data_IF_718361291874
#
_entry.id   IF_718361291874
#
_cell.length_a   1.000
_cell.length_b   1.000
_cell.length_c   1.000
_cell.angle_alpha   90.00
_cell.angle_beta   90.00
_cell.angle_gamma   90.00
#
_symmetry.space_group_name_H-M   'P 1'
#
loop_
_entity.id
_entity.type
_entity.pdbx_description
1 polymer ?
#
# COMPACT_ATOMS: atom_id res chain seq x y z
N UNK A 1 -33.00 -25.56 82.65
CA UNK A 1 -32.05 -25.79 81.72
C UNK A 1 -33.04 -26.83 80.30
N UNK A 2 -33.19 -26.47 79.73
CA UNK A 2 -33.63 -27.05 77.94
C UNK A 2 -32.06 -26.45 76.73
N UNK A 3 -31.62 -27.51 76.73
CA UNK A 3 -30.91 -27.38 75.66
C UNK A 3 -30.86 -27.55 74.69
N UNK A 4 -31.20 -26.78 73.58
CA UNK A 4 -31.80 -26.22 72.20
C UNK A 4 -30.96 -26.52 70.93
N UNK A 5 -30.61 -27.84 70.45
CA UNK A 5 -30.30 -28.48 69.74
C UNK A 5 -30.40 -27.64 68.15
N UNK A 6 -29.02 -27.01 68.03
CA UNK A 6 -29.65 -26.52 65.93
C UNK A 6 -29.13 -27.52 65.18
N UNK A 7 -29.65 -28.42 64.89
CA UNK A 7 -29.26 -29.51 63.28
C UNK A 7 -29.34 -28.13 62.43
N UNK A 8 -28.28 -27.84 61.68
CA UNK A 8 -27.76 -27.01 60.68
C UNK A 8 -27.51 -28.81 59.60
N UNK A 9 -28.63 -28.42 58.82
CA UNK A 9 -28.53 -29.11 57.65
C UNK A 9 -27.61 -28.40 56.51
N UNK A 10 -26.94 -29.77 55.66
CA UNK A 10 -26.09 -29.48 55.10
C UNK A 10 -26.76 -28.79 53.62
N UNK A 11 -26.43 -27.52 52.66
CA UNK A 11 -26.99 -27.42 51.52
C UNK A 11 -27.17 -28.87 50.41
N UNK A 12 -27.73 -28.69 49.86
CA UNK A 12 -28.87 -29.84 48.88
C UNK A 12 -27.81 -29.90 47.82
N UNK A 13 -26.79 -29.00 47.72
CA UNK A 13 -25.59 -29.26 46.44
C UNK A 13 -24.71 -30.24 46.73
N UNK A 14 -24.38 -30.23 48.04
CA UNK A 14 -23.42 -31.45 48.48
C UNK A 14 -23.46 -32.81 49.31
N UNK A 15 -24.60 -32.74 49.06
CA UNK A 15 -25.06 -34.33 49.08
C UNK A 15 -25.21 -35.69 48.32
N UNK A 16 -24.73 -35.06 47.02
CA UNK A 16 -24.42 -36.56 46.44
C UNK A 16 -22.61 -35.69 45.97
N UNK A 17 -21.89 -36.74 46.09
CA UNK A 17 -20.48 -36.28 46.15
C UNK A 17 -19.89 -36.50 44.36
N UNK A 18 -20.83 -37.45 44.07
CA UNK A 18 -20.83 -37.86 42.39
C UNK A 18 -21.02 -36.64 41.45
N UNK A 19 -22.09 -35.49 41.90
CA UNK A 19 -22.50 -34.76 41.33
C UNK A 19 -21.31 -33.41 41.96
N UNK A 20 -20.79 -32.93 42.90
CA UNK A 20 -19.95 -32.11 42.86
C UNK A 20 -18.59 -32.74 42.19
N UNK A 21 -18.12 -34.01 41.89
CA UNK A 21 -17.24 -34.23 40.97
C UNK A 21 -17.47 -34.05 39.89
N UNK A 22 -18.81 -34.26 39.42
CA UNK A 22 -19.20 -33.82 37.97
C UNK A 22 -19.20 -32.38 37.29
N UNK A 23 -19.55 -32.07 38.19
CA UNK A 23 -19.70 -30.00 38.23
C UNK A 23 -18.51 -29.94 38.17
N UNK A 24 -17.08 -30.48 38.98
CA UNK A 24 -15.95 -29.80 39.32
C UNK A 24 -15.16 -30.12 38.22
N UNK A 25 -15.31 -31.53 37.32
CA UNK A 25 -15.12 -32.06 35.94
C UNK A 25 -15.34 -30.86 35.05
N UNK A 26 -16.54 -30.89 34.71
CA UNK A 26 -17.29 -30.28 34.05
C UNK A 26 -16.48 -28.76 33.96
N UNK A 27 -16.15 -28.19 34.90
CA UNK A 27 -15.45 -26.61 35.13
C UNK A 27 -14.34 -26.74 34.74
N UNK A 28 -13.38 -27.73 35.01
CA UNK A 28 -12.41 -27.62 34.72
C UNK A 28 -11.84 -28.35 33.02
N UNK A 29 -12.96 -29.19 33.04
CA UNK A 29 -12.97 -29.63 31.13
C UNK A 29 -13.13 -28.22 30.59
N UNK A 30 -14.18 -27.57 30.57
CA UNK A 30 -14.54 -25.85 30.01
C UNK A 30 -13.28 -25.34 30.27
N UNK A 31 -13.17 -25.00 31.23
CA UNK A 31 -12.16 -24.06 31.42
C UNK A 31 -10.62 -24.42 31.04
N UNK A 32 -10.18 -26.19 30.72
CA UNK A 32 -9.16 -26.50 29.85
C UNK A 32 -9.45 -26.20 28.46
N UNK A 33 -10.44 -26.55 27.87
CA UNK A 33 -11.01 -26.54 26.81
C UNK A 33 -11.03 -24.98 26.10
N UNK A 34 -11.29 -23.93 26.77
CA UNK A 34 -11.14 -22.50 26.67
C UNK A 34 -9.80 -22.26 27.01
N UNK A 35 -9.22 -22.46 27.75
CA UNK A 35 -7.73 -22.33 27.50
C UNK A 35 -7.17 -22.95 26.99
N UNK A 36 -6.91 -24.14 26.32
CA UNK A 36 -6.62 -24.61 24.55
C UNK A 36 -7.34 -24.02 24.06
N UNK A 37 -8.26 -23.72 23.44
CA UNK A 37 -8.71 -22.74 22.49
C UNK A 37 -8.16 -21.43 22.52
N UNK A 38 -7.79 -20.44 23.53
CA UNK A 38 -7.27 -19.38 23.68
C UNK A 38 -5.85 -19.59 24.25
N UNK A 39 -5.16 -20.39 24.18
CA UNK A 39 -3.76 -20.73 24.32
C UNK A 39 -3.19 -20.82 22.91
N UNK A 40 -3.90 -22.08 22.13
CA UNK A 40 -3.73 -22.49 20.68
C UNK A 40 -3.82 -20.97 19.59
N UNK A 41 -4.50 -19.82 20.00
CA UNK A 41 -5.14 -18.86 19.61
C UNK A 41 -3.65 -17.58 19.92
N UNK A 42 -3.11 -17.92 20.62
CA UNK A 42 -2.42 -16.41 21.46
C UNK A 42 -2.78 -15.40 21.88
N UNK A 43 -3.97 -15.33 21.31
CA UNK A 43 -4.50 -14.00 21.32
C UNK A 43 -4.97 -13.12 22.51
N UNK A 44 -4.33 -12.99 23.10
CA UNK A 44 -4.38 -11.92 24.38
C UNK A 44 -5.39 -10.76 24.45
N UNK A 45 -6.64 -10.63 24.11
CA UNK A 45 -7.47 -9.25 23.56
C UNK A 45 -7.01 -8.36 25.11
N UNK A 46 -6.54 -7.62 24.59
CA UNK A 46 -6.06 -6.33 25.07
C UNK A 46 -6.93 -5.44 24.20
N UNK A 47 -7.18 -4.36 24.47
CA UNK A 47 -8.44 -3.27 23.79
C UNK A 47 -7.54 -2.01 23.99
N UNK A 48 -7.07 -1.81 23.46
CA UNK A 48 -6.33 -0.10 23.49
C UNK A 48 -7.60 0.37 22.28
N UNK A 49 -8.09 2.00 22.65
CA UNK A 49 -8.48 2.71 21.87
C UNK A 49 -7.50 3.10 20.43
N UNK A 50 -5.75 2.68 20.14
CA UNK A 50 -5.62 2.83 19.19
C UNK A 50 -5.42 1.62 18.61
N UNK A 51 -5.80 0.45 19.17
CA UNK A 51 -5.91 -0.59 18.43
C UNK A 51 -6.40 -0.51 17.21
N UNK A 52 -5.76 -1.41 16.21
CA UNK A 52 -5.82 -1.59 14.25
C UNK A 52 -7.36 -1.54 14.58
N UNK A 53 -7.86 -1.29 13.80
CA UNK A 53 -9.48 -1.65 13.10
C UNK A 53 -9.37 -3.22 13.02
N UNK A 54 -10.51 -3.55 13.85
CA UNK A 54 -10.47 -5.13 14.10
C UNK A 54 -11.65 -5.90 13.24
N UNK A 55 -12.12 -5.22 12.69
CA UNK A 55 -13.44 -5.65 11.88
C UNK A 55 -12.72 -5.67 10.27
N UNK A 56 -13.74 -6.20 9.69
CA UNK A 56 -12.98 -6.69 7.90
C UNK A 56 -13.92 -5.57 7.41
N UNK A 57 -12.71 -4.64 6.62
CA UNK A 57 -12.75 -3.68 6.22
C UNK A 57 -13.73 -3.61 4.62
N UNK A 58 -13.61 -4.97 4.32
CA UNK A 58 -14.52 -5.23 3.37
C UNK A 58 -14.87 -6.92 3.19
N UNK A 59 -16.27 -7.31 3.06
CA UNK A 59 -16.37 -8.94 2.66
C UNK A 59 -16.78 -8.90 0.95
N UNK A 60 -15.65 -9.66 0.99
CA UNK A 60 -15.73 -10.25 -0.78
C UNK A 60 -16.62 -11.14 -0.78
N UNK A 61 -17.39 -10.73 -2.28
CA UNK A 61 -18.21 -11.77 -2.71
C UNK A 61 -17.39 -13.34 -3.43
N UNK A 62 -18.12 -13.81 -2.99
CA UNK A 62 -17.72 -15.76 -3.07
C UNK A 62 -17.38 -15.94 -4.23
N UNK A 63 -17.97 -15.00 -5.17
CA UNK A 63 -17.68 -15.06 -6.87
C UNK A 63 -16.55 -14.29 -7.56
N UNK A 64 -15.92 -13.61 -6.12
CA UNK A 64 -14.33 -12.45 -6.69
C UNK A 64 -13.50 -13.43 -6.78
N UNK A 65 -13.24 -13.91 -5.17
CA UNK A 65 -11.88 -14.73 -4.52
C UNK A 65 -11.00 -13.35 -4.20
N UNK A 66 -10.45 -13.69 -2.67
CA UNK A 66 -9.45 -12.74 -2.35
C UNK A 66 -7.78 -13.10 -3.59
N UNK A 67 -7.58 -13.82 -3.81
CA UNK A 67 -6.46 -14.54 -4.98
C UNK A 67 -6.61 -14.84 -5.96
N UNK A 68 -5.96 -14.31 -7.07
CA UNK A 68 -5.60 -14.79 -8.56
C UNK A 68 -5.55 -16.34 -8.37
N UNK A 69 -4.33 -16.79 -7.45
CA UNK A 69 -3.31 -17.98 -7.76
C UNK A 69 -3.33 -18.45 -6.25
N UNK A 70 -4.63 -19.41 -5.75
CA UNK A 70 -4.51 -20.07 -4.18
C UNK A 70 -3.84 -21.18 -4.58
N UNK A 71 -2.46 -21.47 -3.72
CA UNK A 71 -2.24 -22.27 -3.16
C UNK A 71 -2.32 -22.53 -1.81
N UNK A 72 -3.78 -23.32 -1.00
CA UNK A 72 -3.48 -23.35 0.48
C UNK A 72 -2.58 -23.61 1.32
N UNK A 73 -1.70 -22.24 1.52
CA UNK A 73 -1.00 -22.56 2.37
C UNK A 73 -1.46 -22.50 3.89
N UNK A 74 -1.29 -23.26 4.46
CA UNK A 74 -2.03 -23.41 6.29
C UNK A 74 -1.12 -22.13 6.53
N UNK A 75 -1.72 -21.19 6.94
CA UNK A 75 -2.11 -20.13 7.59
C UNK A 75 -2.40 -19.96 8.85
N UNK A 76 -1.62 -20.00 10.34
CA UNK A 76 -2.15 -19.93 11.50
C UNK A 76 -2.71 -18.89 11.34
N UNK A 77 -4.39 -19.16 12.23
CA UNK A 77 -5.69 -18.36 12.21
C UNK A 77 -5.53 -16.92 12.78
N UNK A 78 -4.32 -17.10 13.14
CA UNK A 78 -3.62 -15.19 14.36
C UNK A 78 -3.22 -14.96 13.32
N UNK A 79 -3.88 -14.00 12.43
CA UNK A 79 -3.77 -12.63 12.17
C UNK A 79 -3.83 -11.33 13.34
N UNK A 80 -3.17 -11.68 14.77
CA UNK A 80 -3.05 -10.36 15.56
C UNK A 80 -2.51 -9.30 14.97
N UNK A 81 -3.23 -8.23 15.02
CA UNK A 81 -2.74 -7.05 14.17
C UNK A 81 -1.21 -6.65 14.56
N UNK A 82 -0.07 -5.66 14.03
CA UNK A 82 1.11 -5.70 14.68
C UNK A 82 0.62 -4.76 15.44
N UNK A 83 0.92 -5.11 16.65
CA UNK A 83 0.67 -3.63 17.67
C UNK A 83 1.68 -2.44 17.74
N UNK A 84 1.57 -1.13 17.47
CA UNK A 84 2.61 -0.34 17.34
C UNK A 84 1.97 0.51 18.93
N UNK A 85 2.61 0.27 19.56
CA UNK A 85 3.24 1.08 20.98
C UNK A 85 3.29 2.80 20.59
N UNK A 86 3.91 2.75 19.46
CA UNK A 86 4.40 4.31 19.35
C UNK A 86 3.67 5.10 18.03
N UNK A 87 2.03 4.35 17.70
CA UNK A 87 1.12 4.77 16.54
C UNK A 87 0.87 6.11 17.14
N UNK A 88 0.27 5.99 18.30
CA UNK A 88 -0.33 7.80 19.04
C UNK A 88 0.99 8.73 18.42
N UNK A 89 2.29 8.81 18.56
CA UNK A 89 3.43 9.51 18.63
C UNK A 89 3.79 9.52 16.92
N UNK A 90 3.62 7.96 16.38
CA UNK A 90 4.27 8.44 14.70
C UNK A 90 2.54 9.15 13.91
N UNK A 91 1.34 9.13 14.56
CA UNK A 91 0.09 9.72 13.98
C UNK A 91 0.43 11.09 13.96
N UNK A 92 0.30 11.88 15.51
CA UNK A 92 0.70 12.89 15.88
C UNK A 92 1.83 13.69 14.57
N UNK A 93 3.23 13.31 14.96
CA UNK A 93 4.26 13.39 14.10
C UNK A 93 4.28 13.87 12.42
N UNK A 94 3.61 12.60 12.02
CA UNK A 94 3.22 12.41 10.56
C UNK A 94 1.91 13.90 10.24
N UNK A 95 1.31 14.25 10.98
CA UNK A 95 0.22 15.29 11.12
C UNK A 95 1.14 16.18 11.33
N UNK A 96 1.62 16.78 12.32
CA UNK A 96 2.76 17.31 12.56
C UNK A 96 3.09 18.33 11.22
N UNK A 97 3.91 17.00 10.54
CA UNK A 97 4.79 17.31 9.08
C UNK A 97 3.74 17.32 7.96
N UNK A 98 2.79 17.11 7.98
CA UNK A 98 1.11 17.81 7.24
C UNK A 98 0.91 18.73 7.19
N UNK A 99 0.62 19.25 8.52
CA UNK A 99 -0.36 20.51 8.68
C UNK A 99 1.29 21.89 8.93
N UNK A 100 2.36 21.63 9.14
CA UNK A 100 3.69 22.50 8.89
C UNK A 100 3.99 22.70 7.48
N UNK A 101 3.81 21.62 6.52
CA UNK A 101 3.82 21.74 5.43
C UNK A 101 2.65 23.15 4.83
N UNK A 102 3.16 24.25 4.88
CA UNK A 102 2.07 25.35 4.35
C UNK A 102 1.89 24.63 2.55
N UNK A 103 0.78 24.51 2.98
CA UNK A 103 0.35 24.14 0.77
C UNK A 103 1.01 24.62 -0.19
N UNK A 104 2.38 24.29 -0.33
CA UNK A 104 3.01 24.08 -1.47
C UNK A 104 2.98 25.42 -1.24
N UNK A 105 4.19 26.08 0.01
CA UNK A 105 4.97 27.46 -0.03
C UNK A 105 5.50 27.30 -0.58
N UNK A 106 6.04 27.75 -1.56
CA UNK A 106 7.19 27.70 -2.59
C UNK A 106 7.44 27.19 -4.14
N UNK A 107 7.20 26.16 -3.84
CA UNK A 107 7.07 25.05 -5.52
C UNK A 107 5.65 24.36 -5.76
N UNK A 108 4.82 25.16 -6.62
CA UNK A 108 3.97 24.56 -7.44
C UNK A 108 4.50 23.79 -8.68
N UNK A 109 4.51 22.52 -8.83
CA UNK A 109 5.10 21.95 -9.80
C UNK A 109 4.46 22.33 -11.28
N UNK A 110 4.77 22.78 -12.02
CA UNK A 110 3.93 23.87 -13.38
C UNK A 110 4.53 22.72 -14.20
N UNK A 111 3.62 21.42 -14.91
CA UNK A 111 3.62 20.83 -15.74
C UNK A 111 3.38 21.20 -17.20
N UNK A 112 4.42 21.11 -18.10
CA UNK A 112 4.07 21.42 -19.93
C UNK A 112 2.43 20.67 -19.99
N UNK A 113 1.90 21.61 -20.99
CA UNK A 113 0.80 21.06 -21.43
C UNK A 113 1.03 21.61 -23.06
N UNK A 114 0.49 20.10 -23.72
CA UNK A 114 0.65 20.22 -25.16
C UNK A 114 -0.28 19.53 -25.67
N UNK A 115 -0.55 19.45 -27.28
CA UNK A 115 -1.38 18.38 -27.39
C UNK A 115 -0.87 16.91 -28.53
N UNK A 116 0.32 16.66 -27.68
CA UNK A 116 1.10 15.66 -28.27
C UNK A 116 0.43 14.23 -27.39
N UNK A 117 0.47 13.34 -28.59
CA UNK A 117 0.03 12.13 -28.17
C UNK A 117 0.89 11.02 -27.49
N UNK A 118 1.99 11.51 -27.10
CA UNK A 118 2.91 10.66 -26.94
C UNK A 118 3.01 11.04 -24.71
N UNK A 119 3.26 9.47 -24.27
CA UNK A 119 3.64 10.26 -22.81
C UNK A 119 4.83 10.63 -22.90
N UNK A 120 5.10 11.78 -22.01
CA UNK A 120 6.01 12.87 -22.22
C UNK A 120 6.92 13.44 -23.35
N UNK A 121 5.86 13.12 -24.15
CA UNK A 121 6.52 14.14 -25.76
C UNK A 121 7.94 13.57 -26.55
N UNK A 122 8.25 13.65 -27.63
CA UNK A 122 8.75 13.40 -28.40
C UNK A 122 10.31 14.40 -28.09
N UNK A 123 11.09 14.91 -26.68
CA UNK A 123 12.20 15.55 -26.75
C UNK A 123 13.31 14.47 -27.39
N UNK A 124 14.25 15.57 -27.83
CA UNK A 124 15.68 14.99 -28.20
C UNK A 124 16.59 14.99 -26.47
N UNK A 125 17.53 14.13 -26.32
CA UNK A 125 18.72 13.50 -25.26
C UNK A 125 18.42 14.69 -24.80
N UNK A 126 19.69 15.60 -25.73
CA UNK A 126 20.00 16.87 -25.20
C UNK A 126 18.66 18.16 -24.25
N UNK A 127 18.20 18.21 -24.69
CA UNK A 127 16.02 18.59 -24.04
C UNK A 127 16.07 17.73 -23.14
N UNK A 128 16.10 16.89 -23.22
CA UNK A 128 15.80 15.99 -21.74
C UNK A 128 16.84 16.35 -20.85
N UNK A 129 17.67 16.38 -21.05
CA UNK A 129 18.94 16.60 -19.91
C UNK A 129 18.98 17.96 -19.19
N UNK A 130 18.51 19.10 -20.03
CA UNK A 130 18.14 20.40 -19.43
C UNK A 130 17.34 20.66 -18.21
N UNK A 131 16.28 19.27 -18.15
CA UNK A 131 15.32 19.29 -17.04
C UNK A 131 15.64 18.76 -15.93
N UNK A 132 16.77 17.92 -15.85
CA UNK A 132 17.45 17.19 -14.57
C UNK A 132 17.79 18.38 -13.42
N UNK A 133 18.87 19.38 -13.93
CA UNK A 133 19.17 20.53 -13.03
C UNK A 133 17.98 21.53 -13.36
N UNK A 134 17.05 21.52 -12.07
CA UNK A 134 16.14 22.38 -12.16
C UNK A 134 16.99 23.65 -11.44
N UNK A 135 17.41 24.74 -12.01
CA UNK A 135 17.38 26.29 -11.48
C UNK A 135 16.12 26.39 -10.87
N UNK A 136 16.43 26.75 -9.63
CA UNK A 136 15.37 27.40 -8.71
C UNK A 136 14.37 28.42 -8.99
N UNK A 137 14.33 28.70 -10.61
CA UNK A 137 13.36 29.23 -10.87
C UNK A 137 12.01 28.91 -11.29
N UNK A 138 11.05 28.73 -10.61
CA UNK A 138 9.76 28.29 -10.20
C UNK A 138 8.82 28.83 -11.89
N UNK A 139 9.49 29.18 -12.77
CA UNK A 139 8.74 29.28 -14.62
C UNK A 139 9.30 27.86 -14.95
N UNK A 140 10.23 27.69 -14.86
CA UNK A 140 10.38 25.76 -15.44
C UNK A 140 9.35 24.95 -15.59
N UNK A 141 8.95 25.07 -16.63
CA UNK A 141 7.73 24.03 -16.73
C UNK A 141 8.16 22.83 -17.12
N UNK A 142 7.69 21.83 -16.43
CA UNK A 142 8.25 20.32 -16.19
C UNK A 142 7.22 19.37 -17.00
N UNK A 143 8.15 18.80 -18.40
CA UNK A 143 7.53 17.67 -19.42
C UNK A 143 7.66 16.44 -18.55
N UNK A 144 6.45 16.03 -17.44
CA UNK A 144 6.53 14.93 -17.16
C UNK A 144 4.77 14.23 -17.49
N UNK A 145 5.09 13.30 -18.00
CA UNK A 145 3.68 12.28 -18.35
C UNK A 145 2.52 12.95 -19.90
N UNK A 146 1.75 13.09 -19.17
CA UNK A 146 0.38 13.18 -20.34
C UNK A 146 0.40 14.85 -20.69
N UNK A 147 1.02 15.02 -21.73
CA UNK A 147 1.17 16.56 -22.32
C UNK A 147 -0.60 17.08 -21.96
N UNK A 148 -1.70 16.38 -22.74
CA UNK A 148 -2.96 16.32 -22.48
C UNK A 148 -3.63 16.17 -21.49
N UNK A 149 -4.58 16.61 -21.12
CA UNK A 149 -5.48 15.92 -19.72
C UNK A 149 -4.97 14.51 -19.20
N UNK A 150 -5.14 13.87 -17.87
CA UNK A 150 -4.89 13.10 -17.23
C UNK A 150 -6.06 12.62 -18.06
N UNK A 151 -5.84 11.13 -18.62
CA UNK A 151 -7.35 9.96 -18.58
C UNK A 151 -8.48 10.26 -17.59
N UNK A 152 -8.67 10.97 -16.80
CA UNK A 152 -9.59 10.65 -15.40
C UNK A 152 -10.85 11.66 -15.31
N UNK A 153 -11.86 11.11 -14.71
CA UNK A 153 -13.20 11.77 -14.76
C UNK A 153 -12.34 13.39 -13.58
N UNK A 154 -13.01 14.74 -14.31
CA UNK A 154 -12.62 15.98 -13.54
C UNK A 154 -13.05 15.51 -12.20
N UNK A 155 -14.31 15.03 -11.70
CA UNK A 155 -14.38 14.63 -10.10
C UNK A 155 -13.41 13.93 -9.74
N UNK A 156 -12.64 12.80 -10.48
CA UNK A 156 -12.00 12.01 -9.79
C UNK A 156 -10.51 12.55 -9.22
N UNK A 157 -10.18 14.03 -10.89
CA UNK A 157 -9.11 14.67 -9.87
C UNK A 157 -9.47 15.21 -8.91
N UNK A 158 -10.53 16.27 -8.67
CA UNK A 158 -10.92 17.10 -7.79
C UNK A 158 -10.33 16.11 -5.95
N UNK A 159 -11.70 14.84 -6.56
CA UNK A 159 -11.06 13.95 -5.13
C UNK A 159 -9.60 13.43 -4.86
N UNK A 160 -8.45 13.60 -6.14
CA UNK A 160 -7.47 13.46 -5.90
C UNK A 160 -6.37 14.59 -5.53
N UNK A 161 -6.59 15.70 -6.04
CA UNK A 161 -5.87 16.87 -5.31
C UNK A 161 -6.72 17.81 -3.89
N UNK A 162 -7.96 16.75 -3.70
CA UNK A 162 -8.15 16.89 -2.31
C UNK A 162 -7.84 15.99 -1.18
N UNK A 163 -6.49 15.17 -1.56
CA UNK A 163 -6.21 14.86 -0.90
C UNK A 163 -4.29 15.09 -0.11
N UNK A 164 -4.64 15.55 1.16
CA UNK A 164 -3.38 16.62 1.47
C UNK A 164 -2.76 16.34 2.44
N UNK A 165 -2.85 14.82 2.68
CA UNK A 165 -1.67 14.37 3.60
C UNK A 165 -0.91 13.45 3.05
N UNK A 166 -1.60 12.03 3.37
CA UNK A 166 -0.89 10.93 2.70
C UNK A 166 -1.85 10.46 1.71
N UNK A 167 -1.59 9.59 0.33
CA UNK A 167 -1.77 9.14 -0.20
C UNK A 167 -1.21 7.39 -0.74
N UNK A 168 -2.01 6.57 -0.23
CA UNK A 168 -1.33 5.30 -1.01
C UNK A 168 -2.12 4.74 -2.14
N UNK A 169 -1.51 4.12 -3.21
CA UNK A 169 -1.91 3.94 -4.59
C UNK A 169 -1.49 2.54 -5.57
N UNK A 170 -2.40 2.58 -6.01
CA UNK A 170 -2.39 0.99 -6.77
C UNK A 170 -2.98 1.38 -8.57
N UNK A 171 -2.43 0.05 -9.12
CA UNK A 171 -3.36 -0.02 -10.17
C UNK A 171 -3.44 -0.72 -10.99
N UNK A 172 -4.30 -1.53 -11.12
CA UNK A 172 -4.57 -2.77 -11.95
C UNK A 172 -5.31 -2.65 -13.59
N UNK A 173 -4.93 -2.82 -14.45
CA UNK A 173 -5.33 -2.89 -15.83
C UNK A 173 -5.21 -3.98 -16.47
N UNK A 174 -6.00 -4.39 -17.13
CA UNK A 174 -6.55 -5.89 -17.96
C UNK A 174 -6.76 -6.90 -16.93
N UNK A 175 -7.57 -6.68 -16.15
CA UNK A 175 -7.68 -7.89 -15.21
C UNK A 175 -6.46 -8.28 -15.03
N UNK A 176 -5.17 -8.15 -14.40
CA UNK A 176 -4.61 -9.05 -14.03
C UNK A 176 -4.00 -9.29 -12.44
N UNK A 177 -4.88 -8.62 -11.76
CA UNK A 177 -4.66 -8.96 -10.41
C UNK A 177 -5.83 -8.67 -9.51
N UNK A 178 -6.21 -9.08 -8.67
CA UNK A 178 -7.40 -8.78 -7.34
C UNK A 178 -7.06 -7.71 -6.67
N UNK A 179 -7.68 -7.03 -6.75
CA UNK A 179 -8.17 -5.60 -5.38
C UNK A 179 -7.44 -6.46 -3.72
N UNK A 180 -6.95 -5.98 -2.91
CA UNK A 180 -6.31 -6.14 -1.88
C UNK A 180 -6.67 -5.18 -0.77
N UNK A 181 -7.08 -5.59 0.58
CA UNK A 181 -7.54 -4.62 1.49
C UNK A 181 -6.77 -4.42 2.23
N UNK A 182 -6.19 -3.72 2.58
CA UNK A 182 -4.84 -3.33 4.05
C UNK A 182 -5.33 -3.84 5.12
N UNK A 183 -4.76 -4.72 5.45
CA UNK A 183 -4.61 -4.92 7.21
C UNK A 183 -3.62 -4.16 7.74
N UNK A 184 -4.19 -4.09 9.20
CA UNK A 184 -3.95 -3.41 10.71
C UNK A 184 -3.73 -2.10 10.45
N UNK A 185 -4.86 -1.72 9.97
CA UNK A 185 -4.70 -0.19 9.82
C UNK A 185 -4.87 0.31 11.07
N UNK A 186 -4.15 1.41 11.40
CA UNK A 186 -5.07 2.49 12.95
C UNK A 186 -5.86 3.03 12.86
N UNK A 187 -6.65 3.00 13.70
CA UNK A 187 -8.01 4.04 14.16
C UNK A 187 -8.01 5.39 13.57
N UNK A 188 -6.88 5.87 13.68
CA UNK A 188 -6.92 7.27 12.56
C UNK A 188 -6.52 7.62 11.37
N UNK A 189 -6.30 6.04 10.82
CA UNK A 189 -5.50 6.37 9.39
C UNK A 189 -6.06 6.53 8.35
N UNK A 190 -7.50 6.40 8.24
CA UNK A 190 -8.45 6.71 7.66
C UNK A 190 -8.75 8.30 7.51
N UNK A 191 -8.43 9.12 8.46
CA UNK A 191 -8.59 10.52 8.44
C UNK A 191 -7.02 10.80 7.85
N UNK A 192 -6.36 10.52 7.76
CA UNK A 192 -4.68 11.10 7.27
C UNK A 192 -4.35 10.73 5.77
N UNK A 193 -4.92 9.07 5.65
CA UNK A 193 -4.72 8.46 4.17
C UNK A 193 -5.58 7.92 3.67
N UNK A 194 -5.46 8.72 2.39
CA UNK A 194 -6.21 8.52 1.35
C UNK A 194 -5.70 7.03 0.28
N UNK A 195 -6.74 6.35 -0.07
CA UNK A 195 -6.59 5.14 -0.75
C UNK A 195 -7.04 5.19 -2.30
N UNK A 196 -6.00 5.12 -3.09
CA UNK A 196 -6.84 4.88 -4.61
C UNK A 196 -5.95 3.91 -5.36
N UNK A 197 -7.06 3.48 -6.26
CA UNK A 197 -6.68 2.22 -7.57
C UNK A 197 -7.45 2.58 -8.87
N UNK A 198 -6.47 2.85 -9.57
CA UNK A 198 -6.50 3.22 -11.16
C UNK A 198 -6.81 1.97 -11.55
N UNK A 199 -8.01 2.16 -12.65
CA UNK A 199 -8.47 1.16 -13.27
C UNK A 199 -8.65 1.09 -14.44
N UNK A 200 -8.61 0.42 -15.90
CA UNK A 200 -9.10 0.44 -17.26
C UNK A 200 -10.70 -0.08 -17.05
N UNK A 201 -11.10 0.39 -18.07
CA UNK A 201 -12.84 -0.33 -18.59
C UNK A 201 -13.22 -1.69 -18.34
N UNK A 202 -12.25 -2.25 -18.87
CA UNK A 202 -12.18 -4.08 -18.54
C UNK A 202 -11.72 -4.70 -17.05
N UNK A 203 -11.24 -3.65 -16.72
CA UNK A 203 -11.00 -4.05 -14.76
C UNK A 203 -12.48 -3.87 -14.48
N UNK A 204 -12.78 -2.60 -14.78
CA UNK A 204 -13.98 -1.95 -13.81
C UNK A 204 -15.58 -2.96 -14.37
N UNK A 205 -15.45 -3.18 -15.84
CA UNK A 205 -16.84 -4.34 -15.64
C UNK A 205 -16.36 -5.61 -15.13
N UNK A 206 -15.50 -6.20 -15.16
CA UNK A 206 -14.91 -7.15 -14.32
C UNK A 206 -15.19 -7.11 -12.72
N UNK A 207 -14.90 -5.71 -12.00
CA UNK A 207 -15.67 -5.62 -10.69
C UNK A 207 -17.05 -5.68 -10.30
N UNK A 208 -17.63 -5.17 -11.39
CA UNK A 208 -19.17 -5.26 -11.79
C UNK A 208 -20.05 -6.45 -11.79
N UNK A 209 -18.84 -7.33 -12.61
CA UNK A 209 -19.66 -8.58 -12.82
C UNK A 209 -19.47 -9.07 -11.49
N UNK A 210 -18.56 -9.36 -10.84
CA UNK A 210 -18.44 -10.10 -9.34
C UNK A 210 -19.23 -9.07 -8.43
N UNK A 211 -19.71 -8.36 -8.85
CA UNK A 211 -20.88 -7.47 -7.63
C UNK A 211 -19.82 -6.96 -6.63
N UNK A 212 -18.89 -6.29 -6.69
CA UNK A 212 -17.78 -5.26 -5.78
C UNK A 212 -18.49 -3.96 -6.28
N UNK A 213 -18.68 -3.62 -7.45
CA UNK A 213 -18.98 -2.24 -7.42
C UNK A 213 -20.37 -2.38 -8.24
N UNK A 214 -20.94 -0.97 -8.94
CA UNK A 214 -22.37 -1.10 -9.54
C UNK A 214 -21.60 0.37 -10.61
N UNK A 215 -21.55 -0.16 -11.78
CA UNK A 215 -21.40 0.96 -12.69
C UNK A 215 -21.85 2.00 -12.95
N UNK A 216 -23.23 1.75 -12.57
CA UNK A 216 -24.14 2.57 -12.51
C UNK A 216 -24.00 4.09 -11.37
N UNK A 217 -23.53 3.60 -10.21
CA UNK A 217 -22.61 4.50 -9.51
C UNK A 217 -21.48 5.41 -9.97
N UNK A 218 -22.35 6.70 -9.05
CA UNK A 218 -21.51 7.79 -9.57
C UNK A 218 -20.22 8.25 -9.28
N UNK A 219 -20.41 6.94 -7.85
CA UNK A 219 -18.22 6.71 -7.43
C UNK A 219 -18.09 5.46 -7.08
N UNK A 220 -17.05 4.78 -7.10
CA UNK A 220 -16.49 3.52 -6.92
C UNK A 220 -15.36 3.22 -5.86
N UNK A 221 -16.14 2.46 -5.16
CA UNK A 221 -15.27 2.29 -3.90
C UNK A 221 -15.14 0.49 -3.50
N UNK A 222 -14.34 -0.06 -3.44
CA UNK A 222 -14.29 -1.43 -2.86
C UNK A 222 -13.26 -1.23 -1.63
N UNK A 223 -14.21 -1.11 -0.27
CA UNK A 223 -13.42 -0.99 1.15
C UNK A 223 -12.91 0.47 1.36
N UNK A 224 -11.39 -0.13 1.12
CA UNK A 224 -10.96 1.60 1.72
C UNK A 224 -10.55 2.11 0.28
N UNK A 225 -10.36 1.31 -0.66
CA UNK A 225 -10.05 1.71 -2.21
C UNK A 225 -11.10 2.34 -2.63
N UNK A 226 -10.83 4.14 -3.32
CA UNK A 226 -11.37 4.32 -4.53
C UNK A 226 -11.12 3.70 -5.67
N UNK A 227 -11.90 3.70 -6.84
CA UNK A 227 -11.65 3.01 -7.70
C UNK A 227 -11.80 4.74 -8.84
N UNK A 228 -10.50 5.03 -9.38
CA UNK A 228 -10.44 5.47 -10.55
C UNK A 228 -10.48 4.98 -11.63
N UNK A 229 -11.62 5.34 -12.63
CA UNK A 229 -11.25 4.36 -14.13
C UNK A 229 -10.78 5.55 -15.05
N UNK A 230 -9.96 5.14 -15.61
CA UNK A 230 -8.84 5.55 -16.66
C UNK A 230 -9.24 5.22 -18.19
N UNK A 231 -9.38 6.32 -18.57
CA UNK A 231 -9.68 6.18 -20.05
C UNK A 231 -8.84 4.84 -20.65
N UNK A 232 -9.00 4.17 -21.81
CA UNK A 232 -8.15 3.59 -22.10
C UNK A 232 -7.94 4.33 -23.58
N UNK A 233 -8.58 5.26 -24.38
CA UNK A 233 -8.33 5.93 -25.58
C UNK A 233 -6.55 6.79 -25.85
N UNK A 234 -5.77 6.71 -24.08
CA UNK A 234 -4.68 7.28 -24.14
C UNK A 234 -3.71 6.58 -23.61
N UNK A 235 -3.88 5.13 -23.35
CA UNK A 235 -3.23 4.05 -22.60
C UNK A 235 -2.14 3.48 -23.73
N UNK A 236 -1.34 2.45 -22.97
CA UNK A 236 -0.60 1.58 -24.44
C UNK A 236 -2.01 0.75 -24.20
N UNK A 237 -1.32 -0.12 -25.52
CA UNK A 237 -2.10 -1.77 -25.38
C UNK A 237 -1.61 -2.48 -24.67
N UNK A 238 -0.13 -2.53 -23.98
CA UNK A 238 0.15 -3.17 -22.92
C UNK A 238 -0.23 -2.50 -21.29
N UNK A 239 -1.02 -3.19 -20.71
CA UNK A 239 -1.67 -3.29 -20.04
C UNK A 239 -0.63 -3.20 -18.36
N UNK A 240 0.55 -3.52 -18.65
CA UNK A 240 1.56 -3.69 -17.70
C UNK A 240 2.30 -2.51 -17.27
N UNK A 241 2.43 -2.00 -18.97
CA UNK A 241 2.77 -0.13 -19.30
C UNK A 241 2.15 0.25 -18.30
N UNK A 242 0.65 -0.07 -18.57
CA UNK A 242 -0.03 1.56 -18.09
C UNK A 242 -0.24 1.32 -16.59
N UNK A 243 0.21 0.17 -15.79
CA UNK A 243 0.11 -0.01 -14.73
C UNK A 243 1.84 0.93 -14.00
N UNK A 244 2.93 1.13 -14.50
CA UNK A 244 4.31 2.21 -14.88
C UNK A 244 4.16 3.62 -14.72
N UNK A 245 3.14 3.80 -15.73
CA UNK A 245 2.47 5.37 -15.99
C UNK A 245 1.78 5.86 -14.28
N UNK A 246 0.85 5.18 -14.23
CA UNK A 246 0.27 5.68 -12.89
C UNK A 246 1.86 5.98 -11.51
N UNK A 247 2.71 4.73 -11.83
CA UNK A 247 3.49 4.44 -10.53
C UNK A 247 4.52 5.98 -10.52
N UNK A 248 5.00 6.48 -11.65
CA UNK A 248 5.20 7.57 -11.84
C UNK A 248 4.88 9.41 -11.67
N UNK A 249 3.73 8.84 -12.22
CA UNK A 249 2.50 10.47 -12.08
C UNK A 249 2.13 10.72 -10.49
N UNK A 250 2.09 9.61 -9.92
CA UNK A 250 2.03 9.61 -8.49
C UNK A 250 2.06 11.33 -7.68
N UNK A 251 2.93 12.07 -8.02
CA UNK A 251 3.56 13.51 -7.23
C UNK A 251 2.76 14.37 -8.13
N UNK A 252 2.25 14.16 -9.65
CA UNK A 252 0.95 15.20 -10.36
C UNK A 252 -0.05 14.75 -10.18
N UNK A 253 -0.76 13.55 -9.99
CA UNK A 253 -2.33 12.94 -9.59
C UNK A 253 -2.60 13.90 -8.15
N UNK A 254 -1.17 14.07 -7.14
CA UNK A 254 -2.00 14.11 -6.15
C UNK A 254 -1.12 15.26 -5.37
N UNK A 255 -1.65 16.56 -6.07
CA UNK A 255 0.11 17.82 -6.28
C UNK A 255 -0.34 18.24 -4.68
N UNK A 256 -1.43 17.81 -3.77
CA UNK A 256 -1.48 18.41 -2.59
C UNK A 256 -1.02 17.57 -1.13
N UNK A 257 -0.58 15.99 -1.77
CA UNK A 257 -0.43 14.85 -0.92
C UNK A 257 1.61 15.32 -0.20
N UNK A 258 1.55 15.59 1.04
CA UNK A 258 2.94 15.89 1.55
C UNK A 258 3.83 14.11 1.56
N UNK A 259 3.29 13.25 1.36
CA UNK A 259 3.54 11.59 1.42
C UNK A 259 2.81 11.01 0.62
N UNK A 260 3.43 10.12 -0.36
CA UNK A 260 2.93 9.20 -1.17
C UNK A 260 3.86 7.83 -1.20
N UNK A 261 2.58 6.27 -1.05
CA UNK A 261 3.22 5.56 -0.59
C UNK A 261 2.35 4.75 -2.35
N UNK A 262 3.46 3.79 -3.20
CA UNK A 262 3.01 3.31 -4.16
C UNK A 262 3.02 1.40 -3.53
N UNK A 263 2.06 0.89 -4.05
CA UNK A 263 1.73 -0.58 -3.87
C UNK A 263 1.03 -1.24 -5.23
N UNK A 264 2.48 -2.76 -5.72
CA UNK A 264 1.81 -3.23 -6.85
C UNK A 264 0.61 -3.82 -6.42
N UNK A 265 -0.53 -4.20 -7.09
CA UNK A 265 -2.20 -4.67 -6.92
C UNK A 265 -1.65 -6.49 -7.02
N UNK A 266 -0.53 -7.13 -6.86
CA UNK A 266 -0.15 -8.78 -6.70
C UNK A 266 -0.17 -8.57 -5.04
N UNK A 267 0.50 -7.38 -4.22
CA UNK A 267 0.55 -6.80 -2.56
C UNK A 267 -0.32 -6.49 -1.90
N UNK A 268 -0.23 -6.93 -0.93
CA UNK A 268 -0.99 -6.54 0.02
C UNK A 268 -0.39 -5.91 1.05
N UNK A 269 -1.01 -4.32 1.50
CA UNK A 269 -0.07 -4.12 2.58
C UNK A 269 -0.82 -4.28 4.20
N UNK A 270 0.33 -4.93 4.95
CA UNK A 270 -0.02 -5.82 6.41
C UNK A 270 0.64 -4.27 7.22
N UNK A 271 1.16 -3.43 6.62
CA UNK A 271 1.86 -2.28 8.15
C UNK A 271 0.74 -0.82 7.83
N UNK A 272 0.55 -0.39 8.65
CA UNK A 272 -0.22 0.64 8.57
C UNK A 272 0.83 1.89 7.85
N UNK A 273 0.21 2.59 6.90
CA UNK A 273 0.73 3.05 5.77
C UNK A 273 1.45 4.68 6.97
N UNK A 274 1.03 5.23 7.38
CA UNK A 274 1.70 5.92 8.43
C UNK A 274 2.90 5.78 9.12
N UNK A 275 3.09 4.30 9.85
CA UNK A 275 3.94 3.85 10.42
C UNK A 275 5.26 3.60 9.79
N UNK A 276 4.86 3.13 8.24
CA UNK A 276 5.87 2.67 6.90
C UNK A 276 6.34 4.29 6.85
N UNK A 277 5.75 5.20 6.24
CA UNK A 277 6.13 6.77 6.41
C UNK A 277 6.69 7.32 7.26
N UNK A 278 6.58 7.13 8.37
CA UNK A 278 7.50 7.41 9.80
C UNK A 278 8.75 6.61 10.28
N UNK A 279 8.92 5.37 9.67
CA UNK A 279 10.83 4.36 9.85
C UNK A 279 10.74 4.29 8.66
N UNK A 280 10.58 4.17 7.23
CA UNK A 280 11.66 4.63 5.75
C UNK A 280 11.51 5.66 5.73
N UNK A 281 10.91 6.92 6.08
CA UNK A 281 11.47 8.64 5.47
C UNK A 281 11.49 9.71 6.47
N UNK A 282 10.99 9.18 7.57
CA UNK A 282 10.74 10.43 8.80
C UNK A 282 12.20 9.92 9.38
N UNK A 283 12.82 8.97 9.90
CA UNK A 283 13.17 8.50 10.98
C UNK A 283 14.41 8.78 10.03
N UNK A 284 14.54 8.13 9.25
CA UNK A 284 16.14 8.16 8.18
C UNK A 284 16.32 9.97 7.56
N UNK A 285 15.54 10.66 7.67
CA UNK A 285 15.76 12.01 6.99
C UNK A 285 16.01 11.78 5.53
N UNK A 286 15.27 11.08 4.87
CA UNK A 286 15.66 10.81 3.62
C UNK A 286 14.02 11.16 2.45
N UNK A 287 14.42 11.54 1.43
CA UNK A 287 13.21 11.77 0.21
C UNK A 287 12.78 10.41 -0.36
N UNK A 288 13.03 9.42 -0.18
CA UNK A 288 12.85 8.25 -0.80
C UNK A 288 12.84 7.08 -0.58
N UNK A 289 11.97 5.72 0.22
CA UNK A 289 12.43 4.49 0.25
C UNK A 289 11.64 3.57 -1.38
N UNK A 290 12.78 2.76 -1.62
CA UNK A 290 12.41 1.73 -2.25
C UNK A 290 12.95 0.70 -1.72
N UNK A 291 12.30 -0.73 -1.83
CA UNK A 291 12.33 -2.05 -1.93
C UNK A 291 13.62 -2.26 -2.52
N UNK A 292 14.61 -3.45 -1.65
CA UNK A 292 15.66 -3.55 -2.32
C UNK A 292 15.64 -5.01 -2.94
N UNK A 293 15.53 -4.93 -4.34
CA UNK A 293 15.66 -6.17 -4.97
C UNK A 293 16.50 -7.54 -4.02
N UNK A 294 16.03 -8.64 -3.93
CA UNK A 294 16.48 -9.68 -3.04
C UNK A 294 17.75 -10.27 -3.93
N UNK A 295 17.75 -10.31 -4.94
CA UNK A 295 19.12 -10.75 -5.63
C UNK A 295 19.78 -9.83 -6.76
N UNK A 296 19.65 -9.46 -7.57
CA UNK A 296 20.12 -8.33 -8.38
C UNK A 296 19.97 -7.11 -7.78
N UNK A 297 21.39 -6.58 -7.49
CA UNK A 297 22.04 -5.26 -6.78
C UNK A 297 22.15 -4.38 -7.91
N UNK A 298 22.04 -4.41 -9.43
CA UNK A 298 22.14 -3.21 -9.98
C UNK A 298 21.30 -3.85 -11.38
N UNK A 299 21.09 -2.14 -12.49
CA UNK A 299 20.09 -2.74 -13.53
C UNK A 299 20.85 -3.68 -14.56
N UNK A 300 22.52 -3.61 -14.61
CA UNK A 300 22.48 -4.60 -15.55
C UNK A 300 22.09 -5.74 -15.35
N UNK A 301 22.35 -6.49 -13.87
CA UNK A 301 21.95 -7.92 -13.87
C UNK A 301 20.31 -8.06 -13.78
N UNK A 302 19.48 -7.17 -13.24
CA UNK A 302 18.08 -7.13 -13.58
C UNK A 302 17.80 -7.21 -15.36
N UNK A 303 18.57 -6.39 -16.07
CA UNK A 303 18.31 -6.74 -17.56
C UNK A 303 18.60 -8.01 -18.57
N UNK A 304 20.11 -8.78 -17.88
CA UNK A 304 20.27 -9.78 -18.21
C UNK A 304 19.09 -10.76 -17.44
N UNK A 305 18.99 -10.52 -16.71
CA UNK A 305 18.05 -11.81 -16.35
C UNK A 305 16.67 -11.20 -16.53
N UNK A 306 16.08 -10.25 -17.21
CA UNK A 306 14.47 -10.03 -17.84
C UNK A 306 15.19 -10.18 -18.97
N UNK A 307 16.43 -10.83 -19.83
CA UNK A 307 16.31 -11.05 -21.32
C UNK A 307 16.25 -12.54 -21.06
N UNK A 308 17.38 -13.52 -20.35
CA UNK A 308 16.89 -14.90 -19.73
C UNK A 308 15.57 -15.51 -19.84
N UNK A 309 14.77 -14.46 -19.04
CA UNK A 309 13.50 -15.40 -18.25
C UNK A 309 12.62 -14.97 -19.20
N UNK A 310 12.78 -13.83 -20.69
CA UNK A 310 12.14 -13.93 -21.55
C UNK A 310 10.83 -12.51 -21.16
N UNK A 311 10.81 -11.75 -20.00
CA UNK A 311 10.46 -10.91 -19.25
C UNK A 311 9.63 -10.44 -20.19
N UNK A 312 11.01 -9.59 -21.18
CA UNK A 312 10.38 -8.32 -22.58
C UNK A 312 10.58 -9.40 -23.82
N UNK A 313 9.74 -9.21 -24.63
CA UNK A 313 10.10 -10.19 -25.87
C UNK A 313 11.06 -9.62 -26.79
N UNK A 314 10.79 -8.46 -26.60
CA UNK A 314 11.91 -7.09 -27.36
C UNK A 314 13.45 -7.34 -27.02
N UNK A 315 14.48 -8.01 -27.19
CA UNK A 315 15.64 -8.41 -26.39
C UNK A 315 16.78 -7.17 -27.09
N UNK A 316 16.47 -7.29 -28.67
CA UNK A 316 16.91 -5.65 -28.74
C UNK A 316 16.94 -4.54 -28.68
N UNK A 317 15.77 -4.06 -28.03
CA UNK A 317 15.12 -3.50 -27.55
C UNK A 317 16.18 -3.10 -26.33
N UNK A 318 15.65 -3.90 -25.43
CA UNK A 318 16.16 -4.14 -24.24
C UNK A 318 18.06 -3.78 -24.16
N UNK A 319 18.80 -4.53 -25.24
CA UNK A 319 20.04 -4.25 -25.62
C UNK A 319 20.39 -2.81 -25.51
N UNK A 320 19.94 -2.48 -26.79
CA UNK A 320 20.21 -1.02 -27.14
C UNK A 320 19.75 0.05 -26.15
N UNK A 321 18.31 0.15 -24.95
CA UNK A 321 18.37 0.46 -23.78
C UNK A 321 19.53 0.76 -23.13
N UNK A 322 19.79 -0.86 -22.80
CA UNK A 322 20.91 -0.52 -21.54
C UNK A 322 22.41 0.34 -22.01
N UNK A 323 22.74 -0.17 -23.67
CA UNK A 323 23.73 0.67 -24.03
C UNK A 323 23.47 2.26 -24.04
N UNK A 324 22.05 2.38 -24.65
CA UNK A 324 22.05 3.83 -24.26
C UNK A 324 22.32 4.29 -22.84
N UNK A 325 21.75 3.81 -21.72
CA UNK A 325 21.88 3.94 -20.34
C UNK A 325 23.60 4.47 -20.19
N UNK A 326 24.67 3.28 -20.61
CA UNK A 326 25.58 3.30 -20.34
C UNK A 326 26.05 4.66 -21.22
N UNK A 327 25.93 5.03 -22.51
CA UNK A 327 26.31 5.94 -23.21
C UNK A 327 26.15 7.15 -22.71
N UNK A 328 25.02 7.36 -21.73
CA UNK A 328 24.34 8.44 -20.83
C UNK A 328 24.71 8.50 -19.40
N UNK A 329 25.78 7.63 -18.79
CA UNK A 329 26.72 7.72 -17.59
C UNK A 329 26.20 7.05 -17.07
N UNK A 330 25.38 5.67 -17.22
CA UNK A 330 24.97 4.56 -16.27
C UNK A 330 26.27 3.86 -16.59
N UNK A 331 27.18 4.23 -14.96
CA UNK A 331 28.33 3.45 -15.06
C UNK A 331 27.72 1.99 -14.52
N UNK A 332 28.95 0.92 -14.93
CA UNK A 332 28.61 -0.41 -14.08
C UNK A 332 28.52 -0.05 -12.13
N UNK A 333 28.17 -1.44 -11.79
CA UNK A 333 27.89 -1.20 -10.24
C UNK A 333 29.07 -1.71 -9.70
N UNK A 334 29.60 -1.03 -8.78
CA UNK A 334 31.13 -0.97 -7.75
C UNK A 334 30.53 -0.83 -6.13
N UNK A 335 31.22 -1.47 -5.42
CA UNK A 335 31.14 -1.03 -4.40
C UNK A 335 31.83 0.52 -3.75
N UNK A 336 32.14 1.25 -4.30
CA UNK A 336 32.68 2.32 -3.96
C UNK A 336 31.64 3.46 -5.00
N UNK A 337 30.17 3.11 -5.84
CA UNK A 337 29.57 3.95 -5.82
C UNK A 337 28.75 5.08 -4.87
N UNK A 338 28.45 6.40 -4.30
CA UNK A 338 27.94 7.02 -3.64
C UNK A 338 26.79 6.97 -3.08
N UNK A 339 26.06 5.92 -4.34
CA UNK A 339 24.71 5.68 -3.63
C UNK A 339 25.23 4.27 -2.67
N UNK A 340 25.62 3.87 -2.15
CA UNK A 340 25.55 2.30 -1.31
C UNK A 340 24.30 2.06 -1.40
N UNK A 341 23.74 1.09 -1.99
CA UNK A 341 22.73 0.07 -1.60
C UNK A 341 22.70 -0.51 -0.27
N UNK A 342 22.51 0.21 0.84
CA UNK A 342 22.90 -0.46 2.31
C UNK A 342 22.92 0.84 3.14
N UNK A 343 21.75 0.96 3.81
CA UNK A 343 21.96 1.05 5.41
C UNK A 343 20.19 -0.02 5.74
N UNK A 344 20.95 -1.06 6.19
CA UNK A 344 19.83 -2.21 6.75
C UNK A 344 18.16 -1.77 6.44
N UNK A 345 17.25 -2.68 5.22
CA UNK A 345 16.52 -2.73 5.09
C UNK A 345 16.04 -4.66 5.44
N UNK A 346 15.44 -4.85 6.54
CA UNK A 346 14.93 -6.15 6.71
C UNK A 346 14.21 -6.77 5.09
N UNK A 347 14.75 -8.05 4.97
CA UNK A 347 13.65 -9.05 3.48
C UNK A 347 12.73 -9.11 3.30
N UNK A 348 12.03 -8.08 3.43
CA UNK A 348 10.41 -8.24 3.66
C UNK A 348 9.54 -6.74 3.52
N UNK A 349 9.93 -5.92 2.50
CA UNK A 349 9.39 -4.90 2.15
C UNK A 349 9.22 -4.44 0.57
N UNK A 350 8.53 -4.83 -0.21
CA UNK A 350 8.19 -4.22 -1.67
C UNK A 350 7.50 -3.28 -1.56
N UNK A 351 8.12 -1.71 -1.10
CA UNK A 351 7.25 -0.72 -1.21
C UNK A 351 7.90 0.87 -2.08
N UNK A 352 7.50 1.48 -2.55
CA UNK A 352 8.24 2.99 -2.95
C UNK A 352 7.31 3.97 -2.54
N UNK A 353 7.94 4.32 -1.37
CA UNK A 353 7.31 5.23 -0.31
C UNK A 353 8.38 6.87 -0.33
N UNK A 354 7.29 8.10 -1.09
CA UNK A 354 8.27 9.00 -1.44
C UNK A 354 7.77 9.98 -0.85
N UNK A 355 9.02 10.98 -0.01
CA UNK A 355 8.31 12.01 0.49
C UNK A 355 8.75 12.84 -0.70
N UNK A 356 7.98 14.17 -0.83
CA UNK A 356 7.78 15.04 -2.27
C UNK A 356 8.71 16.05 -2.37
N UNK A 357 10.26 15.64 -2.25
CA UNK A 357 11.16 16.36 -2.37
C UNK A 357 12.38 15.88 -3.78
N UNK A 358 11.65 16.28 -4.66
CA UNK A 358 12.69 15.98 -5.92
C UNK A 358 14.08 17.19 -5.98
N UNK A 359 15.05 16.88 -5.05
CA UNK A 359 16.58 17.47 -5.02
C UNK A 359 17.08 16.39 -5.42
N UNK A 360 18.09 16.41 -6.61
CA UNK A 360 19.13 15.81 -7.04
C UNK A 360 19.10 15.11 -8.63
#
# INVERSE_FOLDING_TARGET
MALVSLKTSKPILCQSKLFCVSILYLFTSVFLALYTSFSNSRCLFRSSPFDPIQYSLFRYPSSYGEHKYSLPTHRSSCDSPVYFSDYPIVTEEVEALCRNSTALGSGTLHYMKGNSESFGGNFSTKRRFSYFNRDDDNKTEIPCGFLKKLPISSRDQVLAENCNRVVVVSAIFGDHDKIRQPKGLGAKTLDSVCFFMFVDELTLQRLDYHNLISIKSKEYKVGVWRIVKVSSEELYDNAAMNGVIFKHLVHRLFPNSKFSIWIDAKLQLVVDPLLLIHSLIVKEDVDMAISKHPLFVNVMEEAMATARWKKWWDIEGLKNQIETYCEYGLEPWSSHKPYPSGTICSPALCFHVMNKFLHQ
#
